data_IF_769465896312
#
_entry.id   IF_769465896312
#
_cell.length_a   1.000
_cell.length_b   1.000
_cell.length_c   1.000
_cell.angle_alpha   90.00
_cell.angle_beta   90.00
_cell.angle_gamma   90.00
#
_symmetry.space_group_name_H-M   'P 1'
#
loop_
_entity.id
_entity.type
_entity.pdbx_description
1 polymer ?
#
# COMPACT_ATOMS: atom_id res chain seq x y z
N UNK A 1 7.13 -37.09 37.70
CA UNK A 1 8.37 -36.64 36.80
C UNK A 1 7.77 -37.11 35.40
N UNK A 2 6.39 -37.43 35.33
CA UNK A 2 5.55 -37.24 34.41
C UNK A 2 4.89 -35.87 33.61
N UNK A 3 4.50 -35.69 34.43
CA UNK A 3 3.24 -33.66 34.44
C UNK A 3 4.54 -32.76 33.68
N UNK A 4 5.44 -33.11 33.49
CA UNK A 4 6.92 -31.98 33.01
C UNK A 4 6.91 -32.65 31.75
N UNK A 5 6.59 -33.57 30.88
CA UNK A 5 6.98 -34.03 29.71
C UNK A 5 5.93 -33.38 29.02
N UNK A 6 4.57 -33.66 29.53
CA UNK A 6 3.24 -32.70 28.52
C UNK A 6 3.52 -31.46 28.59
N UNK A 7 3.94 -30.00 29.32
CA UNK A 7 4.15 -29.32 29.03
C UNK A 7 4.58 -28.58 27.88
N UNK A 8 5.87 -29.40 27.83
CA UNK A 8 6.99 -29.33 26.34
C UNK A 8 6.63 -29.48 25.43
N UNK A 9 5.56 -30.52 25.09
CA UNK A 9 4.84 -30.68 23.95
C UNK A 9 3.53 -29.49 23.57
N UNK A 10 3.18 -28.93 24.28
CA UNK A 10 1.93 -27.69 23.99
C UNK A 10 2.65 -27.02 23.67
N UNK A 11 4.44 -26.61 24.37
CA UNK A 11 4.93 -25.84 23.33
C UNK A 11 5.16 -25.47 22.69
N UNK A 12 5.72 -26.62 21.97
CA UNK A 12 6.70 -26.94 20.60
C UNK A 12 5.12 -27.00 19.06
N UNK A 13 3.87 -27.07 19.95
CA UNK A 13 2.91 -27.06 18.83
C UNK A 13 2.66 -25.99 18.68
N UNK A 14 2.66 -24.79 19.52
CA UNK A 14 2.57 -23.27 19.25
C UNK A 14 3.28 -22.25 18.50
N UNK A 15 4.23 -23.04 18.28
CA UNK A 15 5.48 -22.94 17.54
C UNK A 15 5.18 -22.55 15.66
N UNK A 16 4.51 -23.47 15.73
CA UNK A 16 4.19 -24.36 14.23
C UNK A 16 2.52 -23.53 13.21
N UNK A 17 2.51 -22.59 13.87
CA UNK A 17 1.47 -21.45 13.36
C UNK A 17 2.39 -20.07 13.06
N UNK A 18 3.32 -19.92 12.88
CA UNK A 18 4.27 -18.83 12.14
C UNK A 18 4.81 -19.54 10.64
N UNK A 19 3.30 -20.39 10.13
CA UNK A 19 3.45 -19.92 9.20
C UNK A 19 3.49 -18.66 8.30
N UNK A 20 4.54 -17.79 7.53
CA UNK A 20 5.01 -16.90 7.06
C UNK A 20 3.94 -17.02 6.32
N UNK A 21 3.46 -15.48 5.90
CA UNK A 21 2.70 -15.22 4.99
C UNK A 21 3.10 -14.79 3.52
N UNK A 22 3.50 -16.19 2.91
CA UNK A 22 4.43 -16.26 1.74
C UNK A 22 3.66 -17.03 0.78
N UNK A 23 2.79 -17.65 0.87
CA UNK A 23 1.92 -17.82 -0.47
C UNK A 23 1.51 -17.17 -1.15
N UNK A 24 2.32 -17.02 -2.23
CA UNK A 24 2.10 -16.13 -3.38
C UNK A 24 1.18 -16.95 -4.01
N UNK A 25 0.78 -17.92 -3.49
CA UNK A 25 -0.09 -18.80 -4.56
C UNK A 25 -1.52 -18.73 -4.94
N UNK A 26 -1.83 -18.09 -4.82
CA UNK A 26 -3.60 -16.99 -4.67
C UNK A 26 -3.35 -15.78 -5.24
N UNK A 27 -2.07 -15.47 -5.94
CA UNK A 27 -2.05 -13.65 -6.37
C UNK A 27 -2.24 -14.02 -8.07
N UNK A 28 -2.80 -13.50 -8.27
CA UNK A 28 -3.00 -12.75 -9.90
C UNK A 28 -1.78 -12.37 -10.44
N UNK A 29 -1.68 -12.61 -11.53
CA UNK A 29 -0.73 -11.73 -12.35
C UNK A 29 -0.46 -10.43 -12.52
N UNK A 30 -1.22 -9.72 -12.35
CA UNK A 30 -1.57 -8.54 -12.22
C UNK A 30 -1.04 -8.02 -10.45
N UNK A 31 -1.40 -9.07 -9.31
CA UNK A 31 -1.16 -8.54 -8.23
C UNK A 31 0.54 -8.65 -7.84
N UNK A 32 1.34 -9.92 -8.66
CA UNK A 32 2.50 -9.69 -8.69
C UNK A 32 3.28 -9.08 -9.67
N UNK A 33 2.94 -8.63 -10.97
CA UNK A 33 3.34 -7.47 -11.26
C UNK A 33 3.30 -6.05 -10.41
N UNK A 34 2.08 -5.98 -9.31
CA UNK A 34 2.56 -4.39 -8.75
C UNK A 34 3.41 -4.80 -7.64
N UNK A 35 3.20 -5.90 -7.07
CA UNK A 35 4.20 -6.22 -5.67
C UNK A 35 5.77 -6.12 -6.48
N UNK A 36 5.80 -6.75 -7.55
CA UNK A 36 7.26 -6.45 -7.83
C UNK A 36 7.77 -5.12 -8.43
N UNK A 37 7.12 -4.69 -8.93
CA UNK A 37 7.10 -3.19 -9.00
C UNK A 37 7.47 -2.06 -7.41
N UNK A 38 6.21 -1.98 -7.19
CA UNK A 38 6.07 -1.58 -5.50
C UNK A 38 8.06 -2.24 -4.51
N UNK A 39 8.31 -3.46 -4.95
CA UNK A 39 9.35 -4.41 -4.29
C UNK A 39 10.86 -3.28 -5.22
N UNK A 40 10.51 -3.37 -6.39
CA UNK A 40 12.19 -2.57 -6.98
C UNK A 40 11.62 -0.69 -6.75
N UNK A 41 10.77 -0.11 -6.37
CA UNK A 41 10.48 1.12 -6.17
C UNK A 41 11.14 1.22 -4.61
N UNK A 42 10.64 0.60 -3.51
CA UNK A 42 11.04 0.78 -2.42
C UNK A 42 12.42 0.17 -2.26
N UNK A 43 13.10 -0.48 -2.99
CA UNK A 43 14.12 -0.84 -2.79
C UNK A 43 15.00 0.10 -3.75
N UNK A 44 14.30 0.91 -4.76
CA UNK A 44 15.46 1.87 -5.63
C UNK A 44 15.47 3.27 -4.31
N UNK A 45 14.37 3.76 -3.70
CA UNK A 45 14.12 4.89 -2.93
C UNK A 45 14.93 4.84 -1.66
N UNK A 46 15.36 3.58 -1.24
CA UNK A 46 16.01 2.97 0.25
C UNK A 46 17.53 3.73 0.43
N UNK A 47 17.28 4.21 1.49
CA UNK A 47 18.46 4.98 1.91
C UNK A 47 19.08 6.58 0.88
N UNK A 48 17.98 6.91 -0.05
CA UNK A 48 19.17 7.84 -0.90
C UNK A 48 18.09 8.84 -0.26
N UNK A 49 18.81 10.18 -0.41
CA UNK A 49 18.59 11.70 -0.44
C UNK A 49 17.36 11.82 -1.40
N UNK A 50 16.17 12.89 -1.20
CA UNK A 50 15.32 13.06 -2.03
C UNK A 50 15.51 14.00 -3.25
N UNK A 51 16.98 14.18 -3.10
CA UNK A 51 17.87 14.84 -4.13
C UNK A 51 18.42 14.18 -5.35
N UNK A 52 18.32 12.93 -4.65
CA UNK A 52 19.36 11.42 -5.50
C UNK A 52 18.17 10.70 -6.59
N UNK A 53 17.08 10.99 -6.36
CA UNK A 53 15.65 10.44 -6.90
C UNK A 53 15.58 11.08 -7.71
N UNK A 54 15.51 11.25 -9.47
CA UNK A 54 14.76 11.73 -10.42
C UNK A 54 13.54 11.69 -10.51
N UNK A 55 12.76 12.44 -10.64
CA UNK A 55 11.34 12.45 -10.37
C UNK A 55 10.72 11.79 -11.89
N UNK A 56 11.76 12.00 -13.08
CA UNK A 56 11.31 11.62 -14.52
C UNK A 56 11.55 10.03 -14.27
N UNK A 57 12.45 9.80 -13.10
CA UNK A 57 12.76 8.25 -13.30
C UNK A 57 11.64 7.35 -12.97
N UNK A 58 11.05 8.04 -10.95
CA UNK A 58 9.60 7.63 -10.75
C UNK A 58 8.25 7.52 -11.76
N UNK A 59 7.82 8.73 -12.52
CA UNK A 59 7.37 8.97 -13.01
C UNK A 59 7.04 7.73 -14.23
N UNK A 60 8.15 7.51 -15.05
CA UNK A 60 8.73 6.23 -16.16
C UNK A 60 8.16 5.36 -15.35
N UNK A 61 8.80 4.67 -14.29
CA UNK A 61 8.84 3.16 -14.12
C UNK A 61 7.92 3.25 -13.04
N UNK A 62 7.72 3.84 -11.69
CA UNK A 62 7.25 3.18 -10.84
C UNK A 62 5.82 3.62 -10.21
N UNK A 63 5.76 5.63 -10.58
CA UNK A 63 4.26 6.05 -10.40
C UNK A 63 3.59 6.56 -11.32
N UNK A 64 2.42 6.28 -11.11
CA UNK A 64 1.91 6.13 -12.32
C UNK A 64 1.38 8.33 -11.91
N UNK A 65 2.01 9.10 -12.84
CA UNK A 65 1.68 10.88 -12.96
C UNK A 65 1.10 11.33 -14.41
N UNK A 66 1.01 10.26 -15.15
CA UNK A 66 0.99 10.69 -16.89
C UNK A 66 0.00 11.76 -17.09
N UNK A 67 -0.98 11.91 -16.62
CA UNK A 67 -2.27 12.70 -16.62
C UNK A 67 -1.74 14.23 -16.26
N UNK A 68 -1.04 14.06 -15.35
CA UNK A 68 -0.38 15.49 -14.42
C UNK A 68 0.29 16.41 -15.54
N UNK A 69 1.52 15.49 -15.96
CA UNK A 69 2.24 16.18 -16.79
C UNK A 69 1.80 16.77 -17.71
N UNK A 70 0.69 16.11 -18.32
CA UNK A 70 0.25 16.81 -19.77
C UNK A 70 -0.01 18.30 -19.66
N UNK A 71 -0.68 18.44 -18.22
CA UNK A 71 -1.55 19.85 -18.04
C UNK A 71 -0.77 21.37 -18.77
N UNK A 72 -1.64 21.73 -19.10
CA UNK A 72 -1.63 23.01 -20.05
C UNK A 72 -1.26 24.26 -19.18
N UNK A 73 -1.99 24.04 -18.05
CA UNK A 73 -1.80 25.30 -17.14
C UNK A 73 -0.55 25.24 -16.08
N UNK A 74 0.24 26.02 -16.49
CA UNK A 74 1.51 25.51 -15.42
C UNK A 74 1.33 25.78 -13.97
N UNK A 75 0.59 26.83 -13.49
CA UNK A 75 0.82 27.06 -12.04
C UNK A 75 -0.23 25.58 -11.48
N UNK A 76 -1.14 24.63 -12.19
CA UNK A 76 -1.72 23.48 -11.45
C UNK A 76 -1.06 22.87 -11.75
N UNK A 77 -0.05 22.46 -12.57
CA UNK A 77 1.23 21.33 -12.96
C UNK A 77 2.36 21.89 -12.15
N UNK A 78 2.34 23.20 -11.65
CA UNK A 78 3.51 23.27 -10.59
C UNK A 78 2.76 22.77 -8.79
N UNK A 79 1.76 23.11 -8.68
CA UNK A 79 1.29 22.86 -7.49
C UNK A 79 0.90 21.34 -7.24
N UNK A 80 0.34 20.45 -8.38
CA UNK A 80 0.45 18.57 -8.27
C UNK A 80 1.85 18.22 -8.02
N UNK A 81 3.06 18.97 -8.84
CA UNK A 81 4.30 18.83 -8.34
C UNK A 81 4.63 18.80 -7.08
N UNK A 82 4.29 19.52 -6.42
CA UNK A 82 4.73 19.93 -4.65
C UNK A 82 3.55 19.24 -3.89
N UNK A 83 2.42 18.45 -4.65
CA UNK A 83 1.62 17.87 -3.82
C UNK A 83 1.93 16.54 -3.80
N UNK A 84 2.58 16.14 -4.89
CA UNK A 84 3.77 15.20 -5.11
C UNK A 84 4.81 14.78 -4.01
N UNK A 85 5.65 15.65 -4.14
CA UNK A 85 6.97 15.56 -3.68
C UNK A 85 6.89 15.73 -2.17
N UNK A 86 5.39 16.32 -1.39
CA UNK A 86 5.38 16.44 -0.43
C UNK A 86 4.70 14.46 0.39
N UNK A 87 3.89 14.13 -0.69
CA UNK A 87 3.52 12.93 -0.42
C UNK A 87 4.22 11.38 -0.67
N UNK A 88 5.39 11.89 -1.86
CA UNK A 88 6.40 10.41 -2.07
C UNK A 88 7.62 11.30 -0.53
N UNK A 89 7.68 11.84 0.14
CA UNK A 89 8.65 12.29 1.05
C UNK A 89 7.86 11.01 2.03
N UNK A 90 6.75 10.93 2.70
CA UNK A 90 6.25 10.08 3.20
C UNK A 90 6.37 8.75 2.75
N UNK A 91 6.36 8.30 1.23
CA UNK A 91 6.89 6.96 1.35
C UNK A 91 8.32 6.66 1.81
N UNK A 92 8.74 7.52 1.52
CA UNK A 92 10.91 7.58 1.53
C UNK A 92 10.83 6.92 2.96
N UNK A 93 10.25 8.32 3.96
CA UNK A 93 10.40 8.23 5.47
C UNK A 93 9.83 6.85 6.11
N UNK A 94 8.60 6.27 5.61
CA UNK A 94 8.36 5.23 5.67
C UNK A 94 8.80 3.70 5.70
N UNK A 95 9.54 3.99 3.97
CA UNK A 95 10.40 2.94 4.41
C UNK A 95 11.70 2.90 5.09
N UNK A 96 12.21 4.07 4.87
CA UNK A 96 13.56 4.29 5.60
C UNK A 96 13.15 3.98 7.60
N UNK A 97 12.29 4.64 7.68
CA UNK A 97 11.84 3.94 9.50
C UNK A 97 11.88 2.52 9.87
N UNK A 98 11.06 1.35 8.50
CA UNK A 98 10.61 0.14 8.84
C UNK A 98 11.77 -0.39 8.34
N UNK A 99 12.67 -0.25 7.44
CA UNK A 99 13.71 -1.08 6.58
C UNK A 99 13.04 -1.78 5.64
N UNK A 100 13.62 -1.63 4.41
CA UNK A 100 12.97 -1.95 3.13
C UNK A 100 13.02 -3.79 3.86
N UNK A 101 14.32 -4.01 4.45
CA UNK A 101 13.47 -5.81 4.62
C UNK A 101 12.68 -5.85 5.33
N UNK A 102 12.02 -5.06 6.25
CA UNK A 102 11.49 -5.64 7.04
C UNK A 102 9.52 -4.86 6.77
N UNK A 103 9.42 -4.35 5.52
CA UNK A 103 8.48 -4.10 4.52
C UNK A 103 7.85 -5.15 4.34
N UNK A 104 6.61 -5.12 4.15
CA UNK A 104 5.76 -6.09 3.18
C UNK A 104 4.91 -5.56 2.50
N UNK A 105 3.84 -6.21 1.23
CA UNK A 105 2.41 -5.87 1.11
C UNK A 105 1.74 -6.94 1.04
N UNK A 106 0.83 -7.55 0.73
CA UNK A 106 -0.26 -8.16 0.22
C UNK A 106 -1.74 -7.66 -0.24
N UNK A 107 -2.10 -8.50 -1.43
CA UNK A 107 -3.68 -8.00 -1.34
C UNK A 107 -4.80 -7.52 -0.26
N UNK A 108 -5.38 -6.13 -0.67
CA UNK A 108 -6.14 -5.99 0.68
C UNK A 108 -7.54 -7.10 1.25
N UNK A 109 -7.95 -7.64 -0.01
CA UNK A 109 -9.13 -8.92 -0.05
C UNK A 109 -8.77 -9.66 1.18
N UNK A 110 -6.57 -10.06 1.33
CA UNK A 110 -6.95 -10.79 2.41
C UNK A 110 -6.94 -10.37 3.89
N UNK A 111 -7.90 -8.95 3.74
CA UNK A 111 -7.57 -8.14 5.37
C UNK A 111 -9.26 -8.28 5.35
N UNK A 112 -10.28 -9.28 4.57
CA UNK A 112 -11.48 -8.88 5.27
C UNK A 112 -11.95 -8.93 6.29
N UNK A 113 -11.40 -9.35 7.50
CA UNK A 113 -11.97 -9.55 8.54
C UNK A 113 -11.15 -8.13 9.67
N UNK A 114 -10.17 -7.66 8.97
CA UNK A 114 -9.61 -6.56 9.48
C UNK A 114 -10.06 -4.78 9.09
N UNK A 115 -9.80 -4.03 9.84
CA UNK A 115 -10.71 -2.68 9.97
C UNK A 115 -10.31 -1.86 8.93
N UNK A 116 -9.45 -1.95 7.98
CA UNK A 116 -8.47 -1.61 6.77
C UNK A 116 -9.46 -1.92 5.88
N UNK A 117 -10.25 -2.95 5.75
CA UNK A 117 -11.09 -3.13 4.94
C UNK A 117 -12.27 -2.93 4.48
N UNK A 118 -12.72 -1.68 5.59
CA UNK A 118 -14.23 -1.68 6.05
C UNK A 118 -14.19 -0.62 5.07
N UNK A 119 -13.72 -0.02 4.12
CA UNK A 119 -13.67 0.89 3.01
C UNK A 119 -14.23 0.12 1.46
N UNK A 120 -13.49 -1.12 0.85
CA UNK A 120 -14.06 -2.21 0.22
C UNK A 120 -15.17 -3.13 0.76
N UNK A 121 -15.88 -3.00 1.69
CA UNK A 121 -16.82 -3.60 2.09
C UNK A 121 -17.76 -2.79 1.70
N UNK A 122 -18.95 -2.77 1.02
CA UNK A 122 -20.07 -2.59 0.26
C UNK A 122 -21.05 -2.52 1.78
N UNK A 123 -21.35 -3.65 2.47
CA UNK A 123 -22.25 -3.33 3.56
C UNK A 123 -21.65 -2.44 4.55
N UNK A 124 -20.22 -2.04 5.09
CA UNK A 124 -20.00 -1.72 6.20
C UNK A 124 -18.99 -0.41 5.77
N UNK A 125 -18.97 0.08 4.60
CA UNK A 125 -18.60 1.53 4.48
C UNK A 125 -19.23 2.44 4.85
N UNK A 126 -19.16 3.31 5.71
CA UNK A 126 -19.66 4.39 6.30
C UNK A 126 -20.23 5.35 5.10
N UNK A 127 -21.43 5.87 4.98
CA UNK A 127 -21.93 6.22 3.76
C UNK A 127 -21.75 7.38 3.74
N UNK A 128 -20.09 7.49 3.44
CA UNK A 128 -19.55 8.99 2.46
C UNK A 128 -20.37 8.62 0.84
N UNK A 129 -21.30 9.37 0.70
CA UNK A 129 -21.67 9.59 -0.58
C UNK A 129 -20.85 10.84 -1.15
N UNK A 130 -20.56 10.34 -2.05
CA UNK A 130 -19.78 12.03 -2.99
C UNK A 130 -21.04 12.12 -3.97
N UNK A 131 -21.61 13.22 -4.38
CA UNK A 131 -22.52 13.96 -5.52
C UNK A 131 -23.79 12.20 -5.66
N UNK A 132 -23.83 11.61 -4.42
CA UNK A 132 -25.17 10.85 -4.31
C UNK A 132 -25.01 9.43 -4.40
N UNK A 133 -23.42 9.46 -5.29
CA UNK A 133 -23.60 7.66 -5.23
C UNK A 133 -22.40 7.31 -3.97
N UNK A 134 -22.53 5.65 -3.44
CA UNK A 134 -22.37 5.05 -2.26
C UNK A 134 -20.75 4.99 -2.90
N UNK A 135 -19.79 5.93 -1.89
CA UNK A 135 -18.59 5.39 -2.34
C UNK A 135 -17.55 4.23 -1.49
N UNK A 136 -18.30 3.23 -2.32
CA UNK A 136 -17.17 1.70 -2.27
C UNK A 136 -16.27 1.79 -3.22
N UNK A 137 -15.02 1.25 -2.75
CA UNK A 137 -13.90 1.04 -4.03
C UNK A 137 -13.92 -0.44 -4.03
N UNK A 138 -13.14 -1.00 -5.56
CA UNK A 138 -13.07 -2.12 -5.65
C UNK A 138 -11.51 -2.31 -4.76
N UNK A 139 -11.54 -3.89 -4.31
CA UNK A 139 -10.63 -4.14 -3.49
C UNK A 139 -9.08 -4.74 -4.65
N UNK A 140 -9.85 -4.46 -5.32
CA UNK A 140 -8.55 -4.90 -7.04
C UNK A 140 -7.66 -4.00 -6.58
N UNK A 141 -6.49 -4.80 -7.22
CA UNK A 141 -5.10 -3.30 -7.13
C UNK A 141 -4.79 -2.63 -5.73
N UNK A 142 -5.41 -2.91 -4.97
CA UNK A 142 -5.39 -2.13 -3.96
C UNK A 142 -4.45 -4.11 -2.89
N UNK A 143 -3.25 -3.13 -2.13
CA UNK A 143 -2.15 -3.55 -1.69
C UNK A 143 -2.25 -3.21 0.33
N UNK A 144 -2.32 -4.06 1.07
CA UNK A 144 -2.00 -3.62 1.92
C UNK A 144 -0.27 -3.77 2.31
N UNK A 145 0.06 -2.82 3.36
CA UNK A 145 1.53 -2.74 3.58
C UNK A 145 1.85 -2.75 5.25
N UNK A 146 2.63 -3.81 5.36
CA UNK A 146 3.24 -3.83 6.86
C UNK A 146 4.55 -4.66 7.61
N UNK A 147 4.67 -4.26 8.73
CA UNK A 147 5.99 -5.04 8.77
C UNK A 147 5.97 -6.75 8.99
N UNK A 148 6.90 -7.39 8.68
CA UNK A 148 6.94 -9.03 8.37
C UNK A 148 6.62 -9.62 9.64
N UNK A 149 7.10 -9.23 10.76
CA UNK A 149 6.93 -9.41 11.78
C UNK A 149 5.21 -9.21 12.70
N UNK A 150 4.58 -8.58 11.93
CA UNK A 150 3.06 -8.23 12.55
C UNK A 150 2.22 -8.11 11.05
N UNK A 151 2.32 -9.24 10.37
CA UNK A 151 1.79 -8.67 9.35
C UNK A 151 0.33 -8.79 9.13
N UNK A 152 -0.51 -9.47 10.52
CA UNK A 152 -1.94 -8.64 10.75
C UNK A 152 -2.02 -7.95 11.11
N UNK A 153 -1.22 -6.89 11.00
CA UNK A 153 -1.51 -5.31 11.77
C UNK A 153 -1.04 -4.58 10.39
N UNK A 154 -1.98 -4.61 9.55
CA UNK A 154 -1.43 -3.39 8.46
C UNK A 154 -1.06 -2.18 8.69
N UNK A 155 -0.51 -1.33 7.82
CA UNK A 155 -0.55 0.28 8.33
C UNK A 155 -0.68 0.84 7.46
N UNK A 156 -1.47 0.57 6.24
CA UNK A 156 -2.21 1.70 5.54
C UNK A 156 -2.31 0.32 4.06
N UNK A 157 -2.65 0.87 3.02
CA UNK A 157 -2.71 0.72 1.63
C UNK A 157 -2.28 1.51 0.24
N UNK A 158 -2.14 0.82 -0.69
CA UNK A 158 -1.31 0.98 -1.72
C UNK A 158 -2.31 0.97 -3.22
N UNK A 159 -2.41 1.88 -3.58
CA UNK A 159 -3.07 1.45 -4.67
C UNK A 159 -2.48 1.62 -6.37
N UNK A 160 -3.01 0.44 -7.04
CA UNK A 160 -1.91 0.30 -8.14
C UNK A 160 -3.04 1.02 -9.61
N UNK A 161 -2.24 1.51 -10.54
CA UNK A 161 -2.95 0.89 -12.19
C UNK A 161 -3.10 -0.22 -12.69
N UNK A 162 -3.88 -0.60 -13.08
CA UNK A 162 -4.41 -2.10 -13.70
C UNK A 162 -3.82 -2.43 -15.02
N UNK A 163 -3.45 -1.33 -15.78
CA UNK A 163 -2.36 -1.21 -16.76
C UNK A 163 -1.27 -1.59 -16.58
N UNK A 164 -0.19 -0.17 -16.19
CA UNK A 164 0.79 0.09 -16.03
C UNK A 164 1.39 -0.84 -14.42
N UNK A 165 0.89 -1.21 -13.91
CA UNK A 165 1.02 -1.25 -12.68
C UNK A 165 1.64 -0.99 -11.84
N UNK A 166 2.08 0.75 -12.02
CA UNK A 166 2.63 1.96 -11.25
C UNK A 166 1.93 2.03 -10.08
N UNK A 167 2.38 2.75 -8.85
CA UNK A 167 1.82 3.15 -7.90
C UNK A 167 0.62 4.57 -8.38
N UNK A 168 -0.78 4.41 -7.85
CA UNK A 168 -0.84 5.53 -8.57
C UNK A 168 -1.07 6.38 -7.14
N UNK A 169 -1.91 5.96 -5.77
CA UNK A 169 -1.73 6.60 -4.29
C UNK A 169 -1.49 5.26 -3.98
N UNK A 170 -0.58 6.58 -2.81
CA UNK A 170 -0.38 5.49 -1.31
C UNK A 170 -2.16 6.18 -0.35
N UNK A 171 -2.73 5.39 -0.49
CA UNK A 171 -3.77 5.23 0.65
C UNK A 171 -4.18 5.45 2.27
N UNK A 172 -3.56 6.39 2.63
CA UNK A 172 -3.60 6.86 3.78
C UNK A 172 -4.49 6.18 4.61
N UNK A 173 -5.00 5.45 4.70
CA UNK A 173 -6.11 4.32 5.99
C UNK A 173 -5.44 5.20 7.32
N UNK A 174 -5.13 6.09 7.72
CA UNK A 174 -4.94 6.29 8.86
C UNK A 174 -5.18 8.09 9.15
N UNK A 175 -6.24 8.80 7.98
CA UNK A 175 -6.60 10.09 8.58
C UNK A 175 -8.20 10.13 8.17
N UNK A 176 -9.22 11.08 9.51
CA UNK A 176 -10.19 10.79 8.78
C UNK A 176 -11.07 11.18 7.92
N UNK A 177 -11.22 10.55 7.27
CA UNK A 177 -12.22 10.97 5.69
C UNK A 177 -11.17 10.83 4.77
N UNK A 178 -11.96 10.22 3.55
CA UNK A 178 -12.28 9.21 2.05
C UNK A 178 -11.38 10.49 1.24
N UNK A 179 -10.63 11.86 1.86
CA UNK A 179 -10.56 13.08 0.94
C UNK A 179 -9.77 13.23 -0.03
N UNK A 180 -8.65 12.14 0.72
CA UNK A 180 -6.97 12.24 -0.56
C UNK A 180 -7.49 11.39 -1.63
N UNK A 181 -7.71 10.33 -1.65
CA UNK A 181 -8.31 9.55 -2.94
C UNK A 181 -8.80 10.42 -4.32
N UNK A 182 -9.55 10.91 -3.70
CA UNK A 182 -9.94 12.11 -4.90
C UNK A 182 -9.34 13.55 -5.49
N UNK A 183 -8.35 13.78 -4.54
CA UNK A 183 -7.87 14.64 -4.82
C UNK A 183 -6.62 14.53 -5.05
N UNK A 184 -5.77 13.45 -5.36
CA UNK A 184 -4.92 13.25 -6.45
C UNK A 184 -5.13 13.15 -8.20
N UNK A 185 -6.54 12.50 -8.15
CA UNK A 185 -7.10 12.92 -9.63
C UNK A 185 -7.71 13.85 -10.43
N UNK A 186 -8.29 14.92 -9.38
CA UNK A 186 -8.71 16.22 -9.26
C UNK A 186 -8.41 17.19 -9.01
N UNK A 187 -7.22 17.16 -7.95
CA UNK A 187 -6.51 18.52 -8.25
C UNK A 187 -5.76 18.60 -9.16
#
# INVERSE_FOLDING_TARGET
MEKRIVIVGIILLTTSFGFGQHSSENWTENELAQYSKLTKLANYVYKKDQSEIPRDSLFKYYIYFDNILNDTVVERKEKRIVAFDNLFSFFRKTIDSIGVQNLDAKPVRFYKNHKIYEPFNEEKAESEFVDGEKMYTNDENVFAYFKKEEPENPLGVLLFDPETNKLLAWILINQPGYSWFLTFNLM
#
